data_IF_307344359949
#
_entry.id   IF_307344359949
#
_cell.length_a   1.000
_cell.length_b   1.000
_cell.length_c   1.000
_cell.angle_alpha   90.00
_cell.angle_beta   90.00
_cell.angle_gamma   90.00
#
_symmetry.space_group_name_H-M   'P 1'
#
loop_
_entity.id
_entity.type
_entity.pdbx_description
1 polymer ?
#
# COMPACT_ATOMS: atom_id res chain seq x y z
N UNK A 1 -2.10 -6.07 8.57
CA UNK A 1 -2.36 -6.74 7.58
C UNK A 1 -3.43 -7.62 8.29
N UNK A 2 -4.50 -8.35 8.07
CA UNK A 2 -5.11 -9.43 8.01
C UNK A 2 -4.83 -10.76 7.36
N UNK A 3 -4.50 -10.29 6.13
CA UNK A 3 -4.42 -11.70 5.15
C UNK A 3 -3.59 -11.15 4.34
N UNK A 4 -2.26 -11.31 3.15
CA UNK A 4 -1.86 -11.13 2.47
C UNK A 4 -1.40 -12.51 0.88
N UNK A 5 -1.68 -11.79 -0.44
CA UNK A 5 -1.36 -13.35 -1.14
C UNK A 5 0.03 -13.62 -1.23
N UNK A 6 0.39 -14.75 -2.00
CA UNK A 6 1.73 -14.48 -2.42
C UNK A 6 2.70 -13.69 -3.46
N UNK A 7 1.43 -13.19 -4.11
CA UNK A 7 2.30 -12.11 -5.10
C UNK A 7 2.42 -10.41 -4.29
N UNK A 8 1.67 -10.26 -3.17
CA UNK A 8 1.99 -8.97 -2.40
C UNK A 8 3.43 -9.32 -1.84
N UNK A 9 3.18 -10.81 -1.21
CA UNK A 9 4.87 -11.40 -0.74
C UNK A 9 6.49 -11.27 -1.32
N UNK A 10 5.82 -11.90 -3.06
CA UNK A 10 6.69 -11.21 -3.67
C UNK A 10 7.24 -10.27 -4.31
N UNK A 11 6.34 -9.07 -4.12
CA UNK A 11 6.33 -7.90 -4.39
C UNK A 11 6.53 -6.97 -3.87
N UNK A 12 6.67 -7.28 -2.59
CA UNK A 12 6.96 -6.28 -1.43
C UNK A 12 7.90 -6.93 -0.47
N UNK A 13 8.12 -7.77 -0.85
CA UNK A 13 9.22 -8.63 0.27
C UNK A 13 9.19 -8.95 2.03
N UNK A 14 8.01 -8.09 2.09
CA UNK A 14 7.41 -8.59 3.71
C UNK A 14 6.39 -10.12 3.77
N UNK A 15 6.32 -10.12 4.14
CA UNK A 15 5.53 -11.89 5.09
C UNK A 15 4.45 -11.56 5.65
N UNK A 16 2.81 -12.02 5.59
CA UNK A 16 2.26 -11.76 6.67
C UNK A 16 2.51 -11.88 7.87
N UNK A 17 3.81 -12.09 8.64
CA UNK A 17 4.16 -12.19 9.86
C UNK A 17 4.46 -11.02 10.22
N UNK A 18 5.19 -10.23 9.16
CA UNK A 18 6.02 -8.83 9.55
C UNK A 18 4.72 -7.86 9.00
N UNK A 19 3.86 -7.90 8.30
CA UNK A 19 2.52 -6.86 8.30
C UNK A 19 1.60 -6.61 9.58
N UNK A 20 1.66 -7.94 10.27
CA UNK A 20 0.72 -8.24 11.77
C UNK A 20 0.55 -6.40 12.24
N UNK A 21 -0.45 -6.28 12.77
CA UNK A 21 -0.60 -5.07 13.17
C UNK A 21 -0.28 -3.62 12.40
N UNK A 22 0.60 -3.72 11.45
CA UNK A 22 1.05 -2.76 10.70
C UNK A 22 0.06 -1.98 9.69
N UNK A 23 -0.21 -1.00 9.09
CA UNK A 23 -0.91 -0.78 7.94
C UNK A 23 0.32 -0.01 6.91
N UNK A 24 -0.69 -0.96 5.28
CA UNK A 24 0.44 -0.60 4.24
C UNK A 24 1.53 1.06 4.16
N UNK A 25 0.59 1.52 4.63
CA UNK A 25 1.15 2.92 3.72
C UNK A 25 2.47 3.09 4.98
N UNK A 26 2.80 2.07 6.22
CA UNK A 26 3.49 1.91 7.19
C UNK A 26 5.15 1.76 6.41
N UNK A 27 4.83 0.62 5.43
CA UNK A 27 5.58 -0.49 5.23
C UNK A 27 5.70 -0.24 3.72
N UNK A 28 5.26 0.50 3.11
CA UNK A 28 5.48 0.43 1.42
C UNK A 28 5.75 1.88 1.17
N UNK A 29 5.28 3.06 1.43
CA UNK A 29 5.37 4.42 1.40
C UNK A 29 6.68 4.33 1.80
N UNK A 30 7.54 5.40 0.93
CA UNK A 30 9.44 6.22 0.61
C UNK A 30 8.91 7.67 0.15
N UNK A 31 10.51 7.76 -0.10
CA UNK A 31 10.77 9.45 -0.36
C UNK A 31 9.93 9.61 -1.70
N UNK A 32 9.75 8.85 -2.92
CA UNK A 32 8.90 9.80 -4.30
C UNK A 32 7.68 8.89 -3.84
N UNK A 33 7.33 8.65 -2.95
CA UNK A 33 5.86 8.42 -2.56
C UNK A 33 5.07 9.93 -2.24
N UNK A 34 3.75 10.05 -3.70
CA UNK A 34 3.36 11.89 -3.67
C UNK A 34 2.34 11.48 -2.40
N UNK A 35 2.63 12.57 -1.67
CA UNK A 35 1.71 12.49 -0.36
C UNK A 35 0.51 13.27 -1.00
N UNK A 36 0.32 14.05 -2.14
CA UNK A 36 -0.99 14.40 -2.49
C UNK A 36 -1.90 12.86 -2.53
N UNK A 37 -1.58 12.24 -3.41
CA UNK A 37 -2.06 10.92 -4.07
C UNK A 37 -2.81 10.13 -2.54
N UNK A 38 -1.18 10.12 -1.32
CA UNK A 38 -1.98 9.41 -0.13
C UNK A 38 -2.68 10.41 0.72
N UNK A 39 -2.79 11.39 0.55
CA UNK A 39 -4.18 12.03 1.47
C UNK A 39 -5.21 11.62 0.74
N UNK A 40 -5.71 11.78 -0.90
CA UNK A 40 -6.80 11.21 -1.65
C UNK A 40 -7.42 10.05 -1.10
N UNK A 41 -6.07 8.66 -1.24
CA UNK A 41 -6.43 8.17 -0.92
C UNK A 41 -6.71 7.75 1.04
N UNK A 42 -6.40 8.17 1.76
CA UNK A 42 -7.05 8.16 3.01
C UNK A 42 -8.26 8.63 3.25
N UNK A 43 -8.61 9.78 2.15
CA UNK A 43 -9.58 10.23 2.29
C UNK A 43 -10.76 9.45 1.63
N UNK A 44 -10.83 8.49 1.04
CA UNK A 44 -11.43 8.15 -0.14
C UNK A 44 -12.18 6.39 1.12
N UNK A 45 -10.85 5.58 1.67
CA UNK A 45 -11.03 4.58 2.87
C UNK A 45 -12.03 5.62 4.25
N UNK A 46 -11.42 6.69 4.41
CA UNK A 46 -12.25 7.40 5.61
C UNK A 46 -13.78 8.07 5.62
N UNK A 47 -13.82 8.15 3.87
CA UNK A 47 -15.18 8.47 3.81
C UNK A 47 -16.27 7.24 2.85
N UNK A 48 -15.86 6.12 3.19
CA UNK A 48 -16.13 4.66 2.84
C UNK A 48 -16.31 4.97 1.07
N UNK A 49 -15.37 5.37 0.31
CA UNK A 49 -15.61 5.73 -0.98
C UNK A 49 -14.35 4.43 -1.97
N UNK A 50 -15.01 3.90 -2.82
CA UNK A 50 -13.92 3.74 -3.77
C UNK A 50 -12.86 4.06 -4.50
N UNK A 51 -11.81 3.76 -4.57
CA UNK A 51 -10.81 4.23 -5.04
C UNK A 51 -9.68 3.79 -6.04
N UNK A 52 -9.24 4.82 -7.35
CA UNK A 52 -8.34 3.93 -7.96
C UNK A 52 -7.14 5.25 -8.47
N UNK A 53 -5.57 4.57 -7.62
CA UNK A 53 -4.63 5.43 -7.99
C UNK A 53 -3.23 4.83 -8.06
N UNK A 54 -2.57 5.51 -8.84
CA UNK A 54 -1.24 4.70 -8.90
C UNK A 54 -0.07 5.76 -8.20
N UNK A 55 1.00 5.26 -7.63
CA UNK A 55 1.69 5.41 -6.28
C UNK A 55 3.62 4.73 -6.92
N UNK A 56 4.00 5.47 -5.84
CA UNK A 56 5.31 4.70 -5.54
C UNK A 56 5.74 3.75 -4.54
N UNK A 57 5.71 2.51 -4.54
CA UNK A 57 5.57 2.22 -3.28
C UNK A 57 7.56 1.23 -3.21
N UNK A 58 7.85 0.98 -1.87
CA UNK A 58 8.68 -0.08 -1.74
C UNK A 58 9.10 -0.85 -1.61
N UNK A 59 9.93 -2.06 -2.09
CA UNK A 59 10.36 -3.60 -1.72
C UNK A 59 10.76 -3.03 -0.27
N UNK A 60 11.17 -4.30 0.43
CA UNK A 60 11.53 -4.28 1.58
C UNK A 60 12.89 -3.71 2.40
N UNK A 61 13.50 -4.24 0.97
CA UNK A 61 15.34 -4.09 0.61
C UNK A 61 15.06 -2.07 0.06
N UNK A 62 14.44 -1.76 0.24
CA UNK A 62 14.36 -0.28 -0.53
C UNK A 62 14.28 -0.21 -1.91
N UNK A 63 14.33 -1.00 -2.69
CA UNK A 63 13.92 -0.81 -4.52
C UNK A 63 12.54 0.03 -4.24
N UNK A 64 12.42 1.37 -5.05
CA UNK A 64 11.03 1.50 -5.41
C UNK A 64 10.72 1.05 -6.83
N UNK A 65 9.15 1.21 -6.55
CA UNK A 65 8.17 0.34 -7.84
C UNK A 65 6.70 1.06 -7.65
N UNK A 66 6.34 1.36 -9.40
CA UNK A 66 5.07 2.00 -9.04
C UNK A 66 4.05 0.29 -9.33
N UNK A 67 3.11 0.86 -8.42
CA UNK A 67 1.94 0.26 -8.40
C UNK A 67 0.80 0.58 -8.63
N UNK A 68 -0.18 0.34 -8.76
CA UNK A 68 -1.77 0.78 -9.36
C UNK A 68 -2.73 -0.05 -8.21
N UNK A 69 -2.73 1.24 -7.50
CA UNK A 69 -3.72 0.57 -6.11
C UNK A 69 -5.29 0.40 -6.60
N UNK A 70 -6.01 -0.10 -6.71
CA UNK A 70 -7.66 -0.48 -6.35
C UNK A 70 -8.38 -0.62 -5.14
N UNK A 71 -9.16 0.16 -4.36
CA UNK A 71 -9.82 -0.07 -3.32
C UNK A 71 -10.97 -0.11 -3.39
N UNK A 72 -12.03 -1.25 -3.25
CA UNK A 72 -13.23 -1.29 -3.39
C UNK A 72 -13.58 -1.64 -1.66
N UNK A 73 -15.17 -1.42 -1.42
CA UNK A 73 -15.43 -1.38 -0.01
C UNK A 73 -16.84 -2.88 -0.62
N UNK A 74 -16.10 -3.77 0.12
CA UNK A 74 -17.41 -4.59 0.40
C UNK A 74 -17.19 -5.32 1.25
#
# INVERSE_FOLDING_TARGET
MKWVNNGFTALSGYTLDETKGKKPGMLLQGPETDISTVRRLSRAIQDAQPIECELVNYHKNGTPYWIDISISLF
#
